data_IF_707698346320
#
_entry.id   IF_707698346320
#
_cell.length_a   1.000
_cell.length_b   1.000
_cell.length_c   1.000
_cell.angle_alpha   90.00
_cell.angle_beta   90.00
_cell.angle_gamma   90.00
#
_symmetry.space_group_name_H-M   'P 1'
#
loop_
_entity.id
_entity.type
_entity.pdbx_description
1 polymer ?
#
# COMPACT_ATOMS: atom_id res chain seq x y z
N UNK A 1 43.19 -69.17 39.51
CA UNK A 1 43.94 -68.04 39.40
C UNK A 1 43.04 -67.46 38.48
N UNK A 2 42.98 -66.01 39.23
CA UNK A 2 41.86 -65.19 38.36
C UNK A 2 42.60 -64.05 38.30
N UNK A 3 43.00 -63.23 36.65
CA UNK A 3 43.44 -62.30 36.86
C UNK A 3 42.20 -61.62 36.69
N UNK A 4 42.46 -60.33 36.92
CA UNK A 4 42.14 -59.38 37.40
C UNK A 4 42.50 -58.29 36.26
N UNK A 5 41.68 -57.92 35.43
CA UNK A 5 41.99 -56.97 34.27
C UNK A 5 40.63 -55.56 34.28
N UNK A 6 42.06 -54.48 34.95
CA UNK A 6 41.11 -53.45 35.34
C UNK A 6 40.51 -52.50 33.59
N UNK A 7 40.06 -52.21 33.22
CA UNK A 7 39.43 -51.17 31.94
C UNK A 7 39.29 -50.11 32.63
N UNK A 8 39.87 -49.10 32.64
CA UNK A 8 39.54 -47.70 32.92
C UNK A 8 38.67 -47.07 31.36
N UNK A 9 37.17 -46.88 31.72
CA UNK A 9 36.66 -45.93 31.10
C UNK A 9 36.85 -44.64 31.19
N UNK A 10 37.66 -43.76 30.50
CA UNK A 10 37.33 -41.94 31.18
C UNK A 10 36.69 -41.91 29.87
N UNK A 11 35.22 -41.33 30.47
CA UNK A 11 34.24 -40.68 29.53
C UNK A 11 34.19 -39.51 29.96
N UNK A 12 35.11 -38.91 29.27
CA UNK A 12 34.88 -37.24 28.85
C UNK A 12 33.60 -36.61 28.42
N UNK A 13 32.84 -36.32 29.25
CA UNK A 13 31.43 -35.29 29.47
C UNK A 13 31.68 -33.91 28.60
N UNK A 14 32.07 -34.02 27.02
CA UNK A 14 31.49 -32.92 26.42
C UNK A 14 30.14 -32.47 26.35
N UNK A 15 29.81 -31.72 27.46
CA UNK A 15 28.65 -30.84 27.58
C UNK A 15 28.67 -29.64 26.31
N UNK A 16 28.44 -30.20 25.02
CA UNK A 16 28.03 -29.63 24.07
C UNK A 16 27.09 -28.12 24.47
N UNK A 17 27.48 -27.10 25.07
CA UNK A 17 26.26 -25.97 25.51
C UNK A 17 25.04 -25.39 23.95
N UNK A 18 24.20 -26.18 23.41
CA UNK A 18 23.03 -25.94 22.58
C UNK A 18 22.71 -24.87 23.32
N UNK A 19 23.43 -23.36 22.60
CA UNK A 19 22.37 -22.30 22.94
C UNK A 19 21.18 -22.98 22.02
N UNK A 20 20.13 -23.08 22.48
CA UNK A 20 18.22 -23.41 22.21
C UNK A 20 18.01 -21.51 21.64
N UNK A 21 17.88 -21.55 20.01
CA UNK A 21 17.31 -20.27 19.48
C UNK A 21 15.99 -19.96 20.76
N UNK A 22 16.41 -19.11 20.92
CA UNK A 22 14.99 -18.11 21.85
C UNK A 22 13.99 -17.80 20.70
N UNK A 23 12.79 -18.36 21.13
CA UNK A 23 11.61 -18.05 19.82
C UNK A 23 11.48 -17.29 20.85
N UNK A 24 11.35 -15.82 20.32
CA UNK A 24 11.25 -14.90 20.20
C UNK A 24 9.25 -14.46 20.08
N UNK A 25 8.69 -15.01 20.46
CA UNK A 25 6.88 -14.63 20.47
C UNK A 25 6.83 -12.62 20.92
N UNK A 26 6.45 -12.24 20.08
CA UNK A 26 5.98 -10.80 19.82
C UNK A 26 4.82 -10.92 19.59
N UNK A 27 3.65 -10.09 20.31
CA UNK A 27 1.95 -10.19 20.02
C UNK A 27 1.43 -8.36 19.73
N UNK A 28 0.52 -8.10 19.07
CA UNK A 28 0.30 -7.25 19.07
C UNK A 28 -1.10 -6.60 19.17
N UNK A 29 -1.28 -5.75 20.54
CA UNK A 29 -2.55 -5.70 20.76
C UNK A 29 -3.45 -4.53 20.51
N UNK A 30 -4.67 -4.61 19.75
CA UNK A 30 -5.43 -3.89 19.04
C UNK A 30 -6.42 -3.25 19.95
N UNK A 31 -6.58 -3.63 21.25
CA UNK A 31 -7.56 -3.37 22.39
C UNK A 31 -8.88 -4.08 22.11
N UNK A 32 -9.64 -3.92 23.06
CA UNK A 32 -10.41 -4.31 23.15
C UNK A 32 -12.15 -4.01 21.68
N UNK A 33 -12.30 -5.19 21.47
CA UNK A 33 -12.92 -5.43 19.96
C UNK A 33 -12.05 -5.91 19.02
N UNK A 34 -10.41 -5.36 18.84
CA UNK A 34 -9.96 -5.55 18.25
C UNK A 34 -9.77 -4.89 16.60
N UNK A 35 -10.84 -3.84 16.11
CA UNK A 35 -11.61 -3.63 14.96
C UNK A 35 -11.32 -2.07 15.00
N UNK A 36 -11.33 -1.57 16.19
CA UNK A 36 -11.57 0.34 16.37
C UNK A 36 -9.92 1.34 15.81
N UNK A 37 -8.82 0.32 16.19
CA UNK A 37 -7.46 1.12 16.00
C UNK A 37 -6.33 -0.05 14.79
N UNK A 38 -6.16 0.89 14.22
CA UNK A 38 -4.76 0.04 13.38
C UNK A 38 -3.93 0.37 14.05
N UNK A 39 -3.12 -0.41 14.51
CA UNK A 39 -1.67 -0.76 15.21
C UNK A 39 -0.22 -0.55 14.12
N UNK A 40 0.91 -0.02 14.01
CA UNK A 40 1.84 -0.40 12.89
C UNK A 40 2.78 -1.00 14.02
N UNK A 41 3.58 -1.94 13.37
CA UNK A 41 4.85 -2.64 14.20
C UNK A 41 6.06 -3.19 13.16
N UNK A 42 6.91 -2.65 13.86
CA UNK A 42 8.21 -2.62 13.12
C UNK A 42 9.02 -4.25 13.76
N UNK A 43 9.36 -4.89 13.40
CA UNK A 43 10.31 -6.30 14.01
C UNK A 43 12.03 -5.67 14.66
N UNK A 44 11.98 -4.70 14.33
CA UNK A 44 12.98 -3.59 15.25
C UNK A 44 12.50 -3.09 16.49
N UNK A 45 11.35 -2.27 16.51
CA UNK A 45 10.90 -1.36 17.30
C UNK A 45 10.00 -1.96 18.29
N UNK A 46 8.94 -3.25 18.04
CA UNK A 46 7.19 -3.71 18.28
C UNK A 46 6.41 -2.92 17.85
N UNK A 47 5.12 -2.13 18.58
CA UNK A 47 4.39 -1.41 18.41
C UNK A 47 4.76 0.07 17.95
N UNK A 48 4.87 0.70 17.13
CA UNK A 48 5.48 1.83 16.72
C UNK A 48 4.14 3.14 17.07
N UNK A 49 2.81 2.54 16.32
CA UNK A 49 2.24 3.66 16.62
C UNK A 49 0.80 2.88 16.38
N UNK A 50 -0.32 3.52 17.42
CA UNK A 50 -1.46 3.11 17.37
C UNK A 50 -2.51 4.34 16.85
N UNK A 51 -3.56 4.24 15.99
CA UNK A 51 -4.33 5.18 15.59
C UNK A 51 -5.59 4.63 15.55
N UNK A 52 -6.88 5.58 15.47
CA UNK A 52 -8.29 5.08 14.93
C UNK A 52 -7.99 4.57 13.59
N UNK A 53 -8.86 3.50 13.56
CA UNK A 53 -8.92 2.86 12.00
C UNK A 53 -9.54 4.00 10.79
N UNK A 54 -10.08 5.31 11.19
CA UNK A 54 -10.72 6.66 10.35
C UNK A 54 -9.72 7.28 10.42
N UNK A 55 -8.73 7.48 11.00
CA UNK A 55 -7.30 8.57 11.11
C UNK A 55 -6.95 8.21 9.80
N UNK A 56 -7.34 7.57 8.68
CA UNK A 56 -6.50 7.89 7.65
C UNK A 56 -7.40 7.84 6.19
N UNK A 57 -7.20 8.21 4.60
CA UNK A 57 -7.52 7.87 4.04
C UNK A 57 -7.11 7.49 2.88
N UNK A 58 -6.03 7.42 2.53
CA UNK A 58 -5.38 7.13 1.54
C UNK A 58 -3.88 7.06 2.09
N UNK A 59 -3.09 5.94 1.45
CA UNK A 59 -1.96 5.20 1.97
C UNK A 59 -1.21 5.24 0.51
N UNK A 60 0.18 5.99 0.43
CA UNK A 60 1.29 5.73 -0.74
C UNK A 60 2.01 4.91 -0.83
N UNK A 61 2.37 4.40 -1.64
CA UNK A 61 3.62 2.97 -1.53
C UNK A 61 5.18 4.07 -1.54
N UNK A 62 5.96 3.78 -0.72
CA UNK A 62 7.38 4.50 -0.62
C UNK A 62 8.27 3.32 -1.06
N UNK A 63 7.95 2.31 -1.81
CA UNK A 63 8.79 0.82 -1.96
C UNK A 63 9.23 1.48 -3.80
N UNK A 64 10.32 1.21 -4.04
CA UNK A 64 10.87 1.42 -5.08
C UNK A 64 10.34 0.21 -6.39
N UNK A 65 9.95 1.09 -7.54
CA UNK A 65 9.62 0.50 -8.98
C UNK A 65 10.22 -0.34 -9.28
N UNK A 66 10.10 -2.11 -9.25
CA UNK A 66 11.37 -3.13 -10.02
C UNK A 66 10.22 -3.18 -11.13
N UNK A 67 11.04 -2.66 -12.27
CA UNK A 67 10.53 -2.58 -13.23
C UNK A 67 11.46 -4.09 -14.11
N UNK A 68 11.37 -4.52 -15.18
CA UNK A 68 10.01 -5.48 -15.60
C UNK A 68 9.37 -6.04 -14.41
N UNK A 69 9.90 -6.42 -13.61
CA UNK A 69 9.38 -7.68 -12.93
C UNK A 69 7.80 -7.31 -11.92
N UNK A 70 8.10 -6.46 -11.63
CA UNK A 70 7.27 -5.81 -10.11
C UNK A 70 6.66 -4.05 -10.20
N UNK A 71 6.96 -3.55 -11.27
CA UNK A 71 6.72 -2.42 -11.58
C UNK A 71 5.88 -1.23 -10.23
N UNK A 72 4.76 -2.43 -10.18
CA UNK A 72 3.32 -1.54 -9.38
C UNK A 72 3.82 -1.56 -7.96
N UNK A 73 4.89 -2.18 -7.37
CA UNK A 73 5.37 -1.77 -6.01
C UNK A 73 5.66 -0.32 -5.60
N UNK A 74 6.14 0.31 -6.55
CA UNK A 74 6.33 1.91 -6.48
C UNK A 74 5.14 2.80 -6.45
N UNK A 75 4.05 2.01 -7.19
CA UNK A 75 3.12 2.92 -7.91
C UNK A 75 1.98 2.59 -6.82
N UNK A 76 1.46 1.70 -6.10
CA UNK A 76 0.23 1.47 -5.47
C UNK A 76 -0.49 2.68 -4.61
N UNK A 77 -1.64 3.07 -4.71
CA UNK A 77 -2.51 3.54 -3.63
C UNK A 77 -3.19 2.94 -3.23
N UNK A 78 -2.93 2.55 -1.67
CA UNK A 78 -3.98 1.89 -0.92
C UNK A 78 -5.47 2.97 -0.52
N UNK A 79 -6.50 2.46 -0.48
CA UNK A 79 -7.61 3.32 -0.03
C UNK A 79 -8.14 2.62 1.58
N UNK A 80 -8.22 3.45 2.21
CA UNK A 80 -9.03 2.91 3.85
C UNK A 80 -10.33 2.03 3.33
N UNK A 81 -10.81 1.23 3.70
CA UNK A 81 -11.88 0.33 2.97
C UNK A 81 -13.20 1.03 3.80
N UNK A 82 -13.53 2.17 4.37
CA UNK A 82 -14.38 2.78 4.95
C UNK A 82 -14.66 4.03 3.92
N UNK A 83 -13.76 3.90 2.81
CA UNK A 83 -14.49 4.66 1.61
C UNK A 83 -14.71 3.87 0.23
N UNK A 84 -15.56 4.56 -0.36
CA UNK A 84 -15.33 3.60 -1.87
C UNK A 84 -14.80 4.58 -2.83
N UNK A 85 -14.22 3.88 -3.97
CA UNK A 85 -13.09 4.87 -4.78
C UNK A 85 -14.14 4.21 -6.13
N UNK A 86 -13.96 5.43 -6.38
CA UNK A 86 -14.91 5.03 -7.92
C UNK A 86 -14.04 5.96 -9.22
N UNK A 87 -13.95 5.77 -10.40
CA UNK A 87 -13.22 6.13 -11.80
C UNK A 87 -14.13 6.70 -12.74
N UNK A 88 -14.19 7.56 -12.84
CA UNK A 88 -14.85 8.61 -13.33
C UNK A 88 -14.46 7.66 -15.37
N UNK A 89 -15.74 8.21 -15.93
CA UNK A 89 -15.49 7.93 -17.22
C UNK A 89 -14.48 8.95 -18.12
N UNK A 90 -13.53 8.46 -19.14
CA UNK A 90 -12.56 9.00 -19.73
C UNK A 90 -12.90 9.56 -20.07
N UNK A 91 -13.78 10.73 -20.57
CA UNK A 91 -14.84 11.59 -20.73
C UNK A 91 -14.50 12.78 -19.57
N UNK A 92 -14.82 12.56 -18.52
CA UNK A 92 -14.75 13.24 -17.37
C UNK A 92 -12.88 13.42 -17.01
N UNK A 93 -11.88 13.98 -17.52
CA UNK A 93 -10.24 14.14 -17.64
C UNK A 93 -10.01 15.45 -16.43
N UNK A 94 -9.01 15.55 -16.05
CA UNK A 94 -8.48 16.45 -15.61
C UNK A 94 -8.16 17.86 -16.31
N UNK A 95 -8.46 17.80 -17.70
CA UNK A 95 -8.20 18.63 -18.25
C UNK A 95 -9.70 19.94 -18.80
N UNK A 96 -10.87 19.07 -17.91
CA UNK A 96 -11.86 19.99 -17.79
C UNK A 96 -12.36 19.72 -15.95
N UNK A 97 -11.52 19.65 -15.16
CA UNK A 97 -11.52 19.67 -13.65
C UNK A 97 -12.60 20.52 -13.59
N UNK A 98 -13.09 21.49 -13.55
CA UNK A 98 -14.07 22.75 -13.43
C UNK A 98 -15.19 22.42 -13.28
N UNK A 99 -15.39 21.64 -14.58
CA UNK A 99 -16.72 20.61 -14.93
C UNK A 99 -16.63 19.55 -15.50
N UNK A 100 -16.25 18.84 -14.49
CA UNK A 100 -16.75 17.60 -14.36
C UNK A 100 -17.65 17.23 -13.82
N UNK A 101 -19.02 16.31 -14.93
CA UNK A 101 -19.69 15.68 -14.36
C UNK A 101 -20.25 14.50 -13.71
N UNK A 102 -20.28 14.22 -12.63
CA UNK A 102 -20.79 13.50 -11.76
C UNK A 102 -22.00 12.58 -11.59
N UNK A 103 -22.62 13.02 -12.23
CA UNK A 103 -24.45 12.13 -13.01
C UNK A 103 -23.72 10.29 -12.97
N UNK A 104 -24.74 9.91 -12.36
CA UNK A 104 -24.78 8.44 -12.88
C UNK A 104 -23.40 8.01 -11.79
N UNK A 105 -22.53 8.56 -10.97
CA UNK A 105 -21.34 8.23 -10.42
C UNK A 105 -22.07 6.66 -9.36
N UNK A 106 -23.21 6.69 -9.04
CA UNK A 106 -23.50 5.21 -8.01
C UNK A 106 -23.64 4.33 -8.96
N UNK A 107 -23.69 4.27 -10.46
CA UNK A 107 -23.97 3.19 -10.81
C UNK A 107 -22.52 2.58 -11.14
N UNK A 108 -21.58 3.69 -11.38
CA UNK A 108 -19.95 3.30 -11.45
C UNK A 108 -19.24 2.11 -10.75
N UNK A 109 -18.77 0.86 -11.01
CA UNK A 109 -18.45 0.26 -10.02
C UNK A 109 -17.18 0.51 -8.69
N UNK A 110 -17.28 -0.07 -7.81
CA UNK A 110 -16.12 0.29 -7.09
C UNK A 110 -14.88 -0.35 -7.13
N UNK A 111 -13.54 0.26 -6.89
CA UNK A 111 -12.60 -0.35 -6.73
C UNK A 111 -11.43 -0.05 -5.78
N UNK A 112 -11.35 -1.35 -5.45
CA UNK A 112 -10.95 -2.29 -4.18
C UNK A 112 -9.34 -2.51 -4.29
N UNK A 113 -8.60 -2.05 -2.72
CA UNK A 113 -7.66 -3.12 -3.03
C UNK A 113 -7.09 -4.29 -3.18
N UNK A 114 -6.07 -4.99 -3.75
CA UNK A 114 -5.97 -5.93 -3.52
C UNK A 114 -6.15 -6.68 -1.97
N UNK A 115 -6.96 -7.99 -1.78
CA UNK A 115 -6.54 -8.94 -0.58
C UNK A 115 -5.12 -9.60 -0.28
N UNK A 116 -4.61 -9.55 -1.38
CA UNK A 116 -3.47 -10.95 -1.84
C UNK A 116 -1.98 -10.03 -1.75
N UNK A 117 -1.93 -8.74 -2.23
CA UNK A 117 -0.70 -7.88 -2.01
C UNK A 117 -0.78 -6.43 -2.08
N UNK A 118 0.32 -5.35 -0.99
CA UNK A 118 0.18 -4.48 -1.39
C UNK A 118 0.69 -3.98 -2.05
N UNK A 119 1.03 -3.90 -3.31
CA UNK A 119 1.45 -3.78 -4.66
C UNK A 119 0.57 -2.68 -5.49
N UNK A 120 -0.36 -3.67 -5.06
CA UNK A 120 -2.21 -3.25 -5.91
C UNK A 120 -2.81 -2.34 -4.87
N UNK A 121 -2.95 -1.62 -4.87
CA UNK A 121 -4.42 -0.61 -4.24
C UNK A 121 -5.37 -0.22 -5.13
N UNK A 122 -6.27 0.60 -4.71
CA UNK A 122 -7.93 0.72 -5.29
C UNK A 122 -7.14 1.61 -6.78
N UNK A 123 -6.39 2.29 -6.81
CA UNK A 123 -6.14 3.57 -7.89
C UNK A 123 -5.22 2.57 -8.88
N UNK A 124 -4.85 1.12 -8.65
CA UNK A 124 -4.23 0.85 -9.78
C UNK A 124 -5.01 -0.87 -10.09
N UNK A 125 -6.12 -1.04 -9.74
CA UNK A 125 -6.97 -1.82 -9.04
C UNK A 125 -7.33 -2.20 -11.06
N UNK A 126 -7.09 -3.95 -11.33
CA UNK A 126 -7.21 -4.02 -12.36
C UNK A 126 -5.59 -3.71 -13.31
N UNK A 127 -4.43 -3.51 -12.60
CA UNK A 127 -3.37 -3.11 -13.38
C UNK A 127 -2.99 -4.88 -13.98
N UNK A 128 -2.34 -4.71 -14.99
CA UNK A 128 -2.18 -5.95 -16.07
C UNK A 128 -0.46 -5.81 -16.36
N UNK A 129 0.25 -6.57 -15.56
CA UNK A 129 2.05 -6.63 -16.44
C UNK A 129 2.47 -7.21 -17.34
N UNK A 130 0.97 -7.45 -18.10
CA UNK A 130 2.01 -8.62 -19.76
C UNK A 130 2.17 -7.78 -20.90
N UNK A 131 2.84 -7.50 -21.87
CA UNK A 131 3.11 -7.17 -22.77
C UNK A 131 3.46 -5.37 -22.48
N UNK A 132 2.70 -4.75 -22.99
CA UNK A 132 2.87 -3.51 -23.22
C UNK A 132 1.66 -2.68 -22.30
N UNK A 133 1.17 -3.31 -21.69
CA UNK A 133 0.54 -3.21 -20.37
C UNK A 133 1.21 -2.47 -19.21
N UNK A 134 2.21 -3.20 -19.03
CA UNK A 134 3.08 -2.55 -18.23
C UNK A 134 3.26 -1.35 -17.75
N UNK A 135 3.26 -0.25 -18.71
CA UNK A 135 3.50 0.93 -18.40
C UNK A 135 2.25 1.46 -17.88
N UNK A 136 0.59 1.10 -18.04
CA UNK A 136 -0.55 1.52 -17.98
C UNK A 136 -1.11 1.17 -16.24
N UNK A 137 -0.91 1.76 -15.24
CA UNK A 137 -0.85 1.61 -13.83
C UNK A 137 -2.52 2.12 -13.41
N UNK A 138 -3.43 2.04 -14.60
CA UNK A 138 -4.72 2.34 -13.89
C UNK A 138 -5.10 3.79 -13.42
N UNK A 139 -4.52 4.37 -13.03
CA UNK A 139 -4.77 5.88 -12.20
C UNK A 139 -4.02 6.81 -13.58
N UNK A 140 -2.44 5.89 -13.86
CA UNK A 140 -1.37 6.80 -14.79
C UNK A 140 -0.80 5.78 -16.05
N UNK A 141 -0.06 6.20 -16.53
CA UNK A 141 1.20 5.67 -17.22
C UNK A 141 2.14 5.78 -17.06
N UNK A 142 3.27 5.41 -17.49
CA UNK A 142 4.39 5.20 -17.42
C UNK A 142 4.74 5.85 -18.88
N UNK A 143 5.81 7.31 -18.77
CA UNK A 143 5.99 8.10 -19.52
C UNK A 143 7.84 6.94 -19.92
N UNK A 144 8.37 6.74 -21.01
CA UNK A 144 9.74 6.11 -20.89
C UNK A 144 10.88 7.32 -21.13
N UNK A 145 10.51 8.15 -21.80
CA UNK A 145 11.63 9.58 -21.89
C UNK A 145 11.72 10.37 -20.38
N UNK A 146 11.13 10.19 -20.07
CA UNK A 146 10.78 11.24 -18.09
C UNK A 146 10.63 10.54 -17.30
N UNK A 147 10.37 9.24 -17.17
CA UNK A 147 10.35 8.16 -16.48
C UNK A 147 9.51 8.31 -15.34
N UNK A 148 8.48 9.59 -15.65
CA UNK A 148 7.56 9.47 -14.56
C UNK A 148 6.49 8.49 -14.80
N UNK A 149 5.21 8.65 -14.18
CA UNK A 149 4.32 8.07 -14.02
C UNK A 149 3.10 9.27 -14.37
N UNK A 150 2.72 9.95 -15.28
CA UNK A 150 1.94 10.83 -15.16
C UNK A 150 -0.09 10.19 -15.54
N UNK A 151 -0.79 10.73 -14.64
CA UNK A 151 -2.27 10.67 -14.44
C UNK A 151 -3.24 10.92 -15.10
N UNK A 152 -3.61 9.37 -15.68
CA UNK A 152 -4.59 9.70 -16.99
C UNK A 152 -6.57 9.94 -16.77
N UNK A 153 -6.30 9.52 -15.13
CA UNK A 153 -7.68 9.55 -14.95
C UNK A 153 -8.07 9.69 -13.26
N UNK A 154 -9.58 10.77 -13.75
CA UNK A 154 -10.33 11.01 -12.49
C UNK A 154 -11.05 10.14 -11.57
N UNK A 155 -10.95 10.27 -10.27
CA UNK A 155 -11.86 9.75 -8.99
C UNK A 155 -12.34 10.58 -8.10
N UNK A 156 -13.65 9.32 -7.74
CA UNK A 156 -13.86 10.04 -6.69
C UNK A 156 -14.15 9.04 -5.53
N UNK A 157 -13.75 9.83 -4.26
CA UNK A 157 -13.93 8.72 -3.13
C UNK A 157 -15.27 9.42 -2.39
N UNK A 158 -15.94 8.72 -1.33
CA UNK A 158 -17.35 7.99 -0.80
C UNK A 158 -17.63 7.73 0.10
N UNK A 159 -17.59 8.42 2.01
CA UNK A 159 -17.99 7.75 2.59
C UNK A 159 -17.19 8.36 3.62
N UNK A 160 -17.55 7.78 5.43
CA UNK A 160 -17.13 8.48 5.87
C UNK A 160 -17.06 10.02 6.30
N UNK A 161 -17.93 10.87 5.65
CA UNK A 161 -18.07 12.60 5.46
C UNK A 161 -17.10 12.97 4.35
N UNK A 162 -16.52 12.35 3.80
CA UNK A 162 -15.60 12.24 2.54
C UNK A 162 -16.60 12.26 1.18
N UNK A 163 -16.80 13.34 0.92
CA UNK A 163 -16.74 13.35 -0.62
C UNK A 163 -16.57 14.08 -1.41
N UNK A 164 -14.85 14.01 -2.45
CA UNK A 164 -13.88 14.11 -3.12
C UNK A 164 -13.65 13.68 -3.72
N UNK A 165 -13.37 14.71 -5.24
CA UNK A 165 -12.90 14.64 -6.39
C UNK A 165 -11.41 14.39 -6.33
N UNK A 166 -10.57 13.45 -6.89
CA UNK A 166 -8.91 13.49 -6.73
C UNK A 166 -8.52 13.22 -8.23
N UNK A 167 -7.36 13.62 -8.05
CA UNK A 167 -6.22 13.37 -9.48
C UNK A 167 -5.01 13.19 -9.30
N UNK A 168 -5.08 11.80 -9.33
CA UNK A 168 -3.63 11.44 -9.14
C UNK A 168 -2.54 12.13 -10.80
N UNK A 169 -2.29 13.27 -10.06
CA UNK A 169 -1.22 13.83 -11.72
C UNK A 169 0.12 13.47 -11.75
N UNK A 170 0.57 12.92 -10.95
CA UNK A 170 2.33 12.82 -11.28
C UNK A 170 2.93 11.86 -9.81
N UNK A 171 3.43 10.90 -10.55
CA UNK A 171 4.75 10.28 -9.45
C UNK A 171 6.04 10.89 -10.20
N UNK A 172 6.73 11.88 -9.78
CA UNK A 172 7.81 11.89 -10.18
C UNK A 172 9.24 10.62 -9.75
N UNK A 173 9.11 10.14 -11.02
CA UNK A 173 9.85 8.77 -11.59
C UNK A 173 9.82 7.94 -10.51
N UNK A 174 10.26 7.93 -9.11
CA UNK A 174 10.01 7.92 -7.82
C UNK A 174 10.26 8.50 -6.69
N UNK A 175 10.10 9.77 -6.79
CA UNK A 175 10.49 10.71 -5.79
C UNK A 175 9.29 11.20 -5.02
N UNK A 176 8.43 12.18 -5.46
CA UNK A 176 6.96 12.38 -4.84
C UNK A 176 6.12 12.08 -5.87
N UNK A 177 4.83 11.94 -5.32
CA UNK A 177 3.66 11.78 -5.48
C UNK A 177 3.15 13.33 -5.72
N UNK A 178 2.24 13.72 -6.69
CA UNK A 178 1.77 14.70 -6.96
C UNK A 178 0.19 14.16 -6.95
N UNK A 179 -0.51 14.88 -6.47
CA UNK A 179 -2.22 14.99 -6.76
C UNK A 179 -2.99 16.25 -6.56
N UNK A 180 -3.93 16.51 -7.21
CA UNK A 180 -5.18 17.44 -6.82
C UNK A 180 -6.70 16.77 -5.99
N UNK A 181 -6.91 17.47 -5.48
CA UNK A 181 -8.22 16.79 -4.70
C UNK A 181 -9.40 17.97 -4.20
N UNK A 182 -10.54 17.95 -4.49
CA UNK A 182 -11.44 18.78 -4.22
C UNK A 182 -12.62 18.23 -3.61
N UNK A 183 -13.47 19.40 -3.35
CA UNK A 183 -14.96 18.75 -3.52
C UNK A 183 -15.82 18.69 -4.74
N UNK A 184 -16.56 18.24 -5.07
CA UNK A 184 -17.23 18.05 -6.58
C UNK A 184 -17.68 19.28 -6.85
N UNK A 185 -18.12 19.88 -5.98
CA UNK A 185 -18.34 21.59 -6.69
C UNK A 185 -17.07 22.60 -6.91
N UNK A 186 -16.25 22.10 -6.73
CA UNK A 186 -14.77 22.54 -6.84
C UNK A 186 -14.25 23.58 -5.58
N UNK A 187 -14.71 23.92 -4.51
CA UNK A 187 -14.63 24.44 -3.51
C UNK A 187 -13.23 23.38 -2.84
N UNK A 188 -13.00 23.53 -1.35
CA UNK A 188 -11.52 23.16 -0.97
C UNK A 188 -10.63 22.50 -2.15
N UNK A 189 -10.29 22.98 -3.13
CA UNK A 189 -9.28 22.42 -4.06
C UNK A 189 -7.85 22.85 -3.17
N UNK A 190 -7.22 22.11 -3.39
CA UNK A 190 -5.73 21.79 -3.26
C UNK A 190 -5.11 20.64 -3.97
N UNK A 191 -3.93 21.56 -4.83
CA UNK A 191 -2.56 20.52 -5.06
C UNK A 191 -1.50 19.96 -3.96
N UNK A 192 -1.25 18.86 -3.66
CA UNK A 192 -0.62 18.43 -2.43
C UNK A 192 0.57 17.65 -3.16
N UNK A 193 1.60 17.86 -2.29
CA UNK A 193 2.69 17.21 -2.56
C UNK A 193 3.50 16.45 -1.76
N UNK A 194 3.56 14.68 -1.64
CA UNK A 194 3.97 13.65 -0.64
C UNK A 194 5.38 13.67 -1.58
N UNK A 195 6.74 13.94 -0.48
CA UNK A 195 7.74 12.80 -0.66
C UNK A 195 7.95 11.55 -0.03
N UNK A 196 8.33 10.83 -0.97
CA UNK A 196 8.97 9.52 -0.20
C UNK A 196 10.34 9.21 0.70
#
# INVERSE_FOLDING_TARGET
>A
MKKTILSALIISAISFGAKAQYIASDSVNLGPGGYLNDVFYSFKNGSIKTQPNSDWHLAFSVQASQFPTNPETGASIRVNTKLVLKKLPSSQSASNWRNIDTAGLYALPELLNSDTTWDLGAFNAGYDKSGANIFDFKWGAYNQSTHNLEGTNVFVMIGSGIYKKIFISQLDQDTAWRFIISNLDNTDSSSVVIRK
#
